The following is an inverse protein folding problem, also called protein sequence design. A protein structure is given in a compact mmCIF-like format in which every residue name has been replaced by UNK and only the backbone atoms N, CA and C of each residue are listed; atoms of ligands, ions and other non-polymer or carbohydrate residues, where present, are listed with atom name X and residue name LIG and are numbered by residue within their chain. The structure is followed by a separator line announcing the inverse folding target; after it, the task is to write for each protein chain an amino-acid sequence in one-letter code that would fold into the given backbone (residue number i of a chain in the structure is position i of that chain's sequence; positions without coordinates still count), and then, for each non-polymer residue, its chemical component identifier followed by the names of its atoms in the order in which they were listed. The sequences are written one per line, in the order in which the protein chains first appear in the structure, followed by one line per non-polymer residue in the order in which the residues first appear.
data_IF_626482998042
#
_entry.id   IF_626482998042
#
_cell.length_a   1.000
_cell.length_b   1.000
_cell.length_c   1.000
_cell.angle_alpha   90.00
_cell.angle_beta   90.00
_cell.angle_gamma   90.00
#
_symmetry.space_group_name_H-M   'P 1'
#
loop_
_entity.id
_entity.type
_entity.pdbx_description
1 polymer ?
#
# COMPACT_ATOMS: atom_id res chain seq x y z
N UNK A 1 35.83 -2.50 -8.41
CA UNK A 1 35.47 -1.38 -7.18
C UNK A 1 34.46 -0.60 -7.70
N UNK A 2 34.28 -0.78 -9.46
CA UNK A 2 33.39 0.11 -10.12
C UNK A 2 31.63 -0.61 -9.63
N UNK A 3 31.58 -1.85 -9.50
CA UNK A 3 30.38 -2.55 -8.99
C UNK A 3 29.83 -2.29 -7.79
N UNK A 4 30.72 -1.48 -7.06
CA UNK A 4 30.38 -2.00 -5.43
C UNK A 4 30.18 -0.10 -5.20
N UNK A 5 30.84 0.45 -5.95
CA UNK A 5 30.24 2.27 -6.16
C UNK A 5 29.01 2.36 -6.63
N UNK A 6 28.42 1.12 -7.67
CA UNK A 6 27.47 1.45 -8.79
C UNK A 6 26.05 0.90 -7.86
N UNK A 7 26.48 0.26 -6.78
CA UNK A 7 25.21 -0.33 -6.21
C UNK A 7 25.28 0.57 -4.65
N UNK A 8 26.00 1.24 -4.21
CA UNK A 8 26.36 2.10 -3.18
C UNK A 8 25.92 3.55 -3.68
N UNK A 9 25.86 3.91 -4.95
CA UNK A 9 25.25 4.93 -5.55
C UNK A 9 23.68 5.14 -5.96
N UNK A 10 23.23 3.64 -5.99
CA UNK A 10 21.78 3.55 -5.98
C UNK A 10 21.33 3.27 -4.80
N UNK A 11 22.24 2.94 -3.73
CA UNK A 11 21.42 2.56 -2.58
C UNK A 11 21.27 4.18 -2.11
N UNK A 12 21.85 4.89 -2.16
CA UNK A 12 22.02 6.10 -1.83
C UNK A 12 21.16 6.95 -2.54
N UNK A 13 20.78 6.73 -3.63
CA UNK A 13 19.79 6.97 -4.60
C UNK A 13 18.30 6.75 -3.97
N UNK A 14 17.77 5.86 -4.04
CA UNK A 14 16.77 5.42 -3.41
C UNK A 14 16.26 5.24 -2.06
N UNK A 15 17.17 5.38 -1.22
CA UNK A 15 17.10 6.12 0.34
C UNK A 15 17.02 7.34 0.60
N UNK A 16 17.32 7.92 0.35
CA UNK A 16 17.55 9.43 0.52
C UNK A 16 16.98 10.70 -0.22
N UNK A 17 17.16 10.13 -2.36
CA UNK A 17 16.18 11.11 -2.82
C UNK A 17 15.52 10.92 -3.92
N UNK A 18 14.95 9.42 -3.84
CA UNK A 18 13.93 8.96 -4.71
C UNK A 18 12.90 8.48 -3.98
N UNK A 19 13.38 8.86 -1.80
CA UNK A 19 12.35 8.22 -0.62
C UNK A 19 10.91 8.64 -0.69
N UNK A 20 9.96 7.61 -0.86
CA UNK A 20 8.35 8.22 -0.80
C UNK A 20 8.23 9.21 0.13
N UNK A 21 8.80 8.46 1.42
CA UNK A 21 8.42 9.44 2.82
C UNK A 21 8.85 10.78 3.10
N UNK A 22 10.30 10.57 2.18
CA UNK A 22 11.33 12.06 2.60
C UNK A 22 11.26 12.68 0.95
N UNK A 23 11.00 12.82 0.08
CA UNK A 23 10.90 13.41 -1.27
C UNK A 23 9.28 13.52 -1.58
N UNK A 24 8.45 13.26 -1.09
CA UNK A 24 6.81 13.33 -1.66
C UNK A 24 5.86 13.05 -0.57
N UNK A 25 6.84 13.05 1.09
CA UNK A 25 5.95 13.58 2.17
C UNK A 25 4.88 12.54 2.50
N UNK A 26 4.69 11.46 1.56
CA UNK A 26 3.58 10.29 1.73
C UNK A 26 4.02 9.61 3.26
N UNK A 27 3.01 9.10 4.10
CA UNK A 27 2.89 7.96 4.78
C UNK A 27 3.26 8.74 5.79
N UNK A 28 3.06 9.92 6.36
CA UNK A 28 3.87 11.13 7.57
C UNK A 28 3.22 10.47 8.95
N UNK A 29 1.85 10.62 8.82
CA UNK A 29 0.97 10.24 9.76
C UNK A 29 1.27 9.15 10.96
N UNK A 30 1.57 7.56 10.11
CA UNK A 30 2.29 6.32 10.73
C UNK A 30 3.30 6.49 11.55
N UNK A 31 4.35 7.46 10.54
CA UNK A 31 5.94 7.97 11.00
C UNK A 31 5.56 8.59 12.28
N UNK A 32 5.26 9.66 12.43
CA UNK A 32 5.10 10.86 13.66
C UNK A 32 4.92 9.93 14.44
N UNK A 33 3.38 8.91 14.73
CA UNK A 33 3.23 8.83 15.64
C UNK A 33 3.59 7.23 16.19
N UNK A 34 4.41 6.43 15.49
CA UNK A 34 4.79 5.28 15.88
C UNK A 34 6.64 5.78 16.22
N UNK A 35 7.17 6.87 15.96
CA UNK A 35 8.66 7.02 16.34
C UNK A 35 8.89 7.01 17.80
N UNK A 36 8.37 6.60 18.75
CA UNK A 36 9.16 6.84 19.73
C UNK A 36 9.35 4.72 20.41
N UNK A 37 8.78 4.21 19.83
CA UNK A 37 8.68 2.64 20.26
C UNK A 37 9.24 1.98 18.89
N UNK A 38 10.75 1.75 18.93
CA UNK A 38 11.62 1.03 18.03
C UNK A 38 11.20 -0.68 17.49
N UNK A 39 10.76 -1.51 18.75
CA UNK A 39 10.10 -2.58 18.30
C UNK A 39 8.90 -2.78 17.93
N UNK A 40 7.90 -1.45 18.43
CA UNK A 40 6.59 -1.51 16.94
C UNK A 40 6.66 -0.56 15.78
N UNK A 41 7.86 0.08 15.27
CA UNK A 41 8.15 0.81 14.33
C UNK A 41 8.48 -0.23 13.26
N UNK A 42 9.54 -1.04 13.74
CA UNK A 42 9.53 -2.34 12.98
C UNK A 42 9.07 -2.77 12.87
N UNK A 43 7.39 -3.38 13.15
CA UNK A 43 6.50 -4.40 13.11
C UNK A 43 5.65 -3.58 12.28
N UNK A 44 5.21 -2.36 12.28
CA UNK A 44 4.11 -1.38 11.60
C UNK A 44 5.01 -1.45 10.16
N UNK A 45 6.22 -1.66 10.11
CA UNK A 45 6.96 -1.09 8.63
C UNK A 45 6.94 -2.65 7.86
N UNK A 46 7.22 -3.62 8.41
CA UNK A 46 6.91 -5.22 7.83
C UNK A 46 5.66 -5.27 7.36
N UNK A 47 4.46 -4.56 8.14
CA UNK A 47 3.40 -4.69 7.80
C UNK A 47 2.74 -3.65 6.75
N UNK A 48 3.16 -2.60 6.50
CA UNK A 48 2.72 -1.75 5.72
C UNK A 48 3.52 -2.07 4.22
N UNK A 49 5.16 -2.65 4.16
CA UNK A 49 5.58 -3.49 3.39
C UNK A 49 4.95 -4.60 2.46
N UNK A 50 4.44 -5.60 3.52
CA UNK A 50 3.31 -6.90 3.28
C UNK A 50 2.21 -6.56 2.43
N UNK A 51 1.28 -5.64 2.87
CA UNK A 51 0.08 -4.94 2.44
C UNK A 51 0.70 -4.51 1.28
N UNK A 52 1.34 -3.47 1.32
CA UNK A 52 1.56 -2.70 -0.25
C UNK A 52 2.21 -3.51 -0.95
N UNK A 53 2.99 -4.63 -0.61
CA UNK A 53 3.37 -5.65 -1.67
C UNK A 53 2.50 -6.49 -2.30
N UNK A 54 1.34 -6.54 -1.73
CA UNK A 54 0.16 -7.18 -2.21
C UNK A 54 -0.85 -6.58 -3.05
N UNK A 55 -1.23 -5.50 -2.49
CA UNK A 55 -1.89 -4.15 -2.86
C UNK A 55 -1.98 -3.47 -4.43
N UNK A 56 -0.95 -3.52 -4.43
CA UNK A 56 -0.64 -2.90 -5.65
C UNK A 56 -0.69 -3.69 -6.80
N UNK A 57 0.27 -4.90 -6.70
CA UNK A 57 -0.62 -5.69 -7.88
C UNK A 57 -1.79 -5.98 -8.18
N UNK A 58 -2.68 -6.33 -7.00
CA UNK A 58 -3.95 -6.50 -7.40
C UNK A 58 -5.29 -5.34 -7.64
N UNK A 59 -4.85 -4.38 -7.30
CA UNK A 59 -5.09 -2.78 -7.90
C UNK A 59 -4.62 -2.87 -9.04
N UNK A 60 -3.70 -3.37 -9.46
CA UNK A 60 -3.23 -2.74 -11.27
C UNK A 60 -4.14 -3.74 -12.16
N UNK A 61 -4.23 -5.05 -11.29
CA UNK A 61 -5.64 -6.08 -11.82
C UNK A 61 -6.98 -6.06 -11.77
N UNK A 62 -7.35 -4.91 -10.60
CA UNK A 62 -8.29 -4.14 -10.58
C UNK A 62 -8.67 -3.30 -11.76
N UNK A 63 -7.96 -2.52 -11.83
CA UNK A 63 -7.61 -1.05 -13.36
C UNK A 63 -7.80 -1.58 -14.41
N UNK A 64 -7.18 -2.44 -14.63
CA UNK A 64 -7.13 -3.26 -15.90
C UNK A 64 -8.53 -4.22 -16.20
N UNK A 65 -8.21 -5.02 -15.11
CA UNK A 65 -9.48 -5.81 -16.19
C UNK A 65 -11.40 -5.42 -15.48
N UNK A 66 -11.35 -4.00 -14.67
CA UNK A 66 -12.35 -3.97 -14.27
C UNK A 66 -12.89 -2.18 -14.46
N UNK A 67 -11.98 -1.43 -14.57
CA UNK A 67 -12.02 -0.01 -14.27
C UNK A 67 -11.46 0.93 -15.85
N UNK A 68 -10.65 0.06 -16.59
CA UNK A 68 -10.45 0.92 -17.71
C UNK A 68 -11.40 0.42 -19.05
N UNK A 69 -11.51 1.70 -19.80
CA UNK A 69 -12.15 1.79 -21.26
C UNK A 69 -12.37 0.41 -21.57
N UNK A 70 -13.44 -0.01 -21.75
CA UNK A 70 -13.60 -1.38 -22.75
C UNK A 70 -13.22 -2.59 -21.48
N UNK A 71 -12.60 -2.87 -20.42
CA UNK A 71 -12.17 -3.55 -19.62
C UNK A 71 -13.30 -5.26 -19.32
N UNK A 72 -15.00 -4.22 -18.99
CA UNK A 72 -16.00 -5.48 -19.34
C UNK A 72 -16.04 -6.42 -20.40
N UNK A 73 -15.62 -6.31 -21.21
CA UNK A 73 -15.80 -6.90 -22.45
C UNK A 73 -15.73 -8.40 -22.53
N UNK A 74 -14.82 -9.26 -21.16
CA UNK A 74 -15.32 -10.36 -20.83
C UNK A 74 -16.78 -10.64 -19.73
N UNK A 75 -17.30 -10.00 -19.67
CA UNK A 75 -19.07 -9.73 -18.87
C UNK A 75 -20.39 -9.80 -20.11
N UNK A 76 -19.85 -10.08 -21.16
CA UNK A 76 -20.64 -10.26 -22.68
C UNK A 76 -21.71 -9.12 -22.48
N UNK A 77 -21.85 -8.14 -22.15
CA UNK A 77 -23.14 -7.04 -22.11
C UNK A 77 -22.50 -5.76 -23.28
N UNK A 78 -22.77 -6.00 -24.18
CA UNK A 78 -22.28 -4.84 -25.62
C UNK A 78 -22.40 -3.69 -25.11
N UNK A 79 -23.42 -3.01 -24.16
CA UNK A 79 -23.77 -1.77 -23.27
C UNK A 79 -22.80 -1.39 -22.58
N UNK A 80 -22.07 -2.04 -22.30
CA UNK A 80 -21.15 -1.83 -20.92
C UNK A 80 -19.96 -1.68 -21.63
N UNK A 81 -19.48 -1.91 -22.39
CA UNK A 81 -17.66 -1.61 -23.15
C UNK A 81 -17.67 -0.76 -23.52
N UNK A 82 -18.58 0.35 -23.57
CA UNK A 82 -18.04 2.45 -23.77
C UNK A 82 -18.53 3.09 -22.12
N UNK A 83 -18.66 2.17 -21.37
CA UNK A 83 -18.81 3.17 -19.82
C UNK A 83 -17.55 3.24 -19.36
N UNK A 84 -17.05 4.34 -19.39
CA UNK A 84 -15.64 4.87 -18.32
C UNK A 84 -16.05 4.54 -16.96
N UNK A 85 -15.74 3.97 -16.08
CA UNK A 85 -15.04 3.58 -14.66
C UNK A 85 -14.35 4.43 -13.72
N UNK A 86 -13.62 4.42 -14.54
CA UNK A 86 -12.30 5.54 -13.96
C UNK A 86 -12.89 6.33 -12.63
N UNK A 87 -13.74 6.75 -12.80
CA UNK A 87 -14.50 7.45 -11.73
C UNK A 87 -14.34 6.54 -10.40
N UNK A 88 -14.83 5.47 -10.10
CA UNK A 88 -14.83 4.59 -8.99
C UNK A 88 -13.33 4.27 -8.68
N UNK A 89 -12.09 4.84 -9.31
CA UNK A 89 -10.54 4.21 -8.98
C UNK A 89 -10.74 4.13 -7.39
N UNK A 90 -10.85 5.47 -6.68
CA UNK A 90 -10.11 5.85 -5.33
C UNK A 90 -10.89 4.64 -4.42
N UNK A 91 -12.41 4.48 -4.47
CA UNK A 91 -13.05 3.77 -3.95
C UNK A 91 -13.09 2.28 -3.92
N UNK A 92 -12.67 2.02 -5.32
CA UNK A 92 -12.36 0.43 -5.00
C UNK A 92 -11.02 -0.11 -4.51
N UNK A 93 -9.76 0.65 -4.90
CA UNK A 93 -8.42 0.90 -4.07
C UNK A 93 -8.57 0.95 -2.45
N UNK A 94 -9.62 1.54 -2.21
CA UNK A 94 -9.84 1.91 -1.16
C UNK A 94 -10.66 0.54 0.00
N UNK A 95 -11.23 -0.05 -0.73
CA UNK A 95 -11.58 -1.04 -0.46
C UNK A 95 -11.02 -2.15 -0.42
N UNK A 96 -10.17 -2.84 -1.52
CA UNK A 96 -9.38 -3.61 -1.92
C UNK A 96 -7.99 -3.69 -0.37
N UNK A 97 -7.83 -2.15 0.03
CA UNK A 97 -6.64 -1.76 0.57
C UNK A 97 -7.44 -2.37 1.96
N UNK A 98 -8.58 -1.84 2.74
CA UNK A 98 -9.16 -2.07 3.61
C UNK A 98 -9.53 -3.75 4.01
N UNK A 99 -10.18 -4.28 2.71
CA UNK A 99 -10.08 -5.53 2.89
C UNK A 99 -8.94 -6.32 3.35
N UNK A 100 -7.92 -6.31 2.99
CA UNK A 100 -6.33 -6.41 3.20
C UNK A 100 -5.56 -6.16 4.33
N UNK A 101 -6.14 -5.09 4.89
CA UNK A 101 -5.96 -4.55 6.33
C UNK A 101 -6.37 -5.17 7.41
N UNK A 102 -7.72 -5.77 6.99
CA UNK A 102 -8.74 -6.92 7.49
C UNK A 102 -8.30 -7.95 7.99
N UNK A 103 -7.47 -8.84 6.80
CA UNK A 103 -6.54 -9.89 7.11
C UNK A 103 -5.37 -10.24 8.15
N UNK A 104 -4.52 -9.02 8.06
CA UNK A 104 -3.28 -8.50 8.67
C UNK A 104 -3.98 -8.48 9.71
N UNK A 105 -5.03 -8.00 10.49
CA UNK A 105 -5.53 -7.36 11.94
C UNK A 105 -5.84 -9.07 12.06
N UNK A 106 -6.39 -10.03 12.04
CA UNK A 106 -6.52 -11.06 11.83
C UNK A 106 -5.39 -11.96 12.18
N UNK A 107 -4.32 -11.76 11.35
CA UNK A 107 -3.11 -12.38 11.86
C UNK A 107 -1.96 -11.80 12.80
N UNK A 108 -2.39 -10.99 13.00
CA UNK A 108 -1.49 -10.34 14.08
C UNK A 108 -2.04 -10.25 14.84
N UNK A 109 -3.06 -10.45 15.84
CA UNK A 109 -4.10 -11.20 16.77
C UNK A 109 -3.48 -12.52 16.89
N UNK A 110 -3.55 -13.36 16.00
CA UNK A 110 -2.90 -14.57 16.09
C UNK A 110 -1.67 -14.74 16.54
N UNK A 111 -0.74 -14.12 15.57
CA UNK A 111 0.98 -14.57 15.74
C UNK A 111 1.52 -13.76 16.76
N UNK A 112 1.02 -12.29 17.02
CA UNK A 112 1.56 -11.38 17.93
C UNK A 112 0.60 -10.48 18.74
N UNK A 113 0.12 -10.84 19.97
CA UNK A 113 -0.34 -9.88 20.93
C UNK A 113 0.44 -9.23 21.63
N UNK A 114 1.29 -9.14 22.13
CA UNK A 114 2.40 -7.58 22.12
C UNK A 114 2.51 -6.63 21.55
N UNK A 115 2.38 -6.60 19.85
CA UNK A 115 2.25 -6.29 18.51
C UNK A 115 0.70 -5.21 18.53
N UNK A 116 0.09 -6.07 18.76
CA UNK A 116 -1.47 -5.76 18.72
C UNK A 116 -1.88 -4.93 19.73
N UNK A 117 -1.21 -5.27 21.03
CA UNK A 117 -1.66 -4.46 22.45
C UNK A 117 -0.80 -3.36 22.05
N UNK A 118 -0.18 -3.14 21.27
CA UNK A 118 0.96 -1.85 21.32
C UNK A 118 0.50 -0.99 19.75
N UNK A 119 -0.54 -1.67 19.06
CA UNK A 119 -0.64 -1.35 17.79
C UNK A 119 -2.02 -0.86 17.68
N UNK A 120 -3.09 -1.87 18.05
CA UNK A 120 -4.36 -1.62 17.97
C UNK A 120 -5.57 -0.86 17.36
N UNK A 121 -4.88 0.71 18.11
CA UNK A 121 -5.58 1.60 17.33
C UNK A 121 -5.20 2.41 16.14
N UNK A 122 -4.08 1.78 15.84
CA UNK A 122 -3.20 2.13 14.57
C UNK A 122 -3.26 1.65 13.55
N UNK A 123 -4.21 0.29 13.60
CA UNK A 123 -3.68 -0.85 12.60
C UNK A 123 -4.91 -0.67 11.38
N UNK A 124 -6.17 0.11 11.85
CA UNK A 124 -6.84 0.59 11.00
C UNK A 124 -6.06 1.98 9.81
N UNK A 125 -4.97 2.53 10.59
CA UNK A 125 -4.55 3.40 10.31
C UNK A 125 -3.62 3.10 8.73
N UNK A 126 -3.31 1.93 8.53
CA UNK A 126 -2.92 1.37 7.77
C UNK A 126 -4.09 1.26 6.48
N UNK A 127 -5.00 1.48 6.35
CA UNK A 127 -6.01 1.52 5.43
C UNK A 127 -6.15 2.84 4.71
N UNK A 128 -6.13 3.95 5.19
CA UNK A 128 -5.85 4.88 5.18
C UNK A 128 -4.51 5.90 4.95
N UNK A 129 -3.42 4.96 4.82
CA UNK A 129 -2.51 5.00 4.74
C UNK A 129 -1.97 5.76 3.17
N UNK A 130 -1.51 7.11 3.13
CA UNK A 130 -1.42 8.05 1.98
C UNK A 130 -0.21 7.18 1.17
N UNK A 131 0.90 6.44 1.64
CA UNK A 131 1.73 5.87 1.07
C UNK A 131 1.26 4.62 0.28
N UNK A 132 0.35 3.86 1.00
CA UNK A 132 -0.62 2.66 0.13
C UNK A 132 -1.42 3.26 -1.07
N UNK A 133 -1.79 4.00 -1.11
CA UNK A 133 -2.77 4.66 -2.02
C UNK A 133 -1.88 5.26 -2.77
N UNK A 134 -1.02 5.61 -2.60
CA UNK A 134 -0.24 6.63 -3.18
C UNK A 134 0.62 5.46 -4.54
N UNK A 135 1.22 4.65 -3.98
CA UNK A 135 1.59 3.49 -4.74
C UNK A 135 0.95 2.64 -5.67
N UNK A 136 -0.57 3.31 -5.24
CA UNK A 136 -1.67 2.13 -5.86
C UNK A 136 -1.95 2.84 -7.35
N UNK A 137 -1.85 4.11 -6.99
CA UNK A 137 -2.44 5.58 -7.57
C UNK A 137 -1.14 5.81 -9.18
N UNK A 138 -0.10 5.62 -8.71
CA UNK A 138 1.03 5.77 -9.35
C UNK A 138 1.55 4.82 -9.73
#
# INVERSE_FOLDING_TARGET
MELLEHYLSLATKTIFIENILLAYFLGMCSFLAISKKIEASIGLGFAVIFVNGITVPLNYLIKVFLLDEGALVWVGIPALATVDLRFLSFITFIATIAAMVQLVEMLLDKFSPALYNSLGIFLPLIAVNCSILGASLF
#
